data_IF_572231282593
#
_entry.id   IF_572231282593
#
_cell.length_a   1.000
_cell.length_b   1.000
_cell.length_c   1.000
_cell.angle_alpha   90.00
_cell.angle_beta   90.00
_cell.angle_gamma   90.00
#
_symmetry.space_group_name_H-M   'P 1'
#
loop_
_entity.id
_entity.type
_entity.pdbx_description
1 polymer ?
#
# COMPACT_ATOMS: atom_id res chain seq x y z
N UNK A 1 -0.27 17.07 0.21
CA UNK A 1 -1.27 17.67 -1.18
C UNK A 1 -0.28 18.49 -2.12
N UNK A 2 -0.58 18.34 -3.28
CA UNK A 2 -0.17 19.10 -4.18
C UNK A 2 -0.37 21.19 -4.31
N UNK A 3 0.16 21.57 -4.03
CA UNK A 3 -0.14 22.92 -4.34
C UNK A 3 -0.98 22.79 -4.82
N UNK A 4 -2.34 23.72 -4.67
CA UNK A 4 -3.10 24.12 -5.02
C UNK A 4 -4.43 23.19 -5.59
N UNK A 5 -4.05 22.07 -4.91
CA UNK A 5 -5.53 21.00 -4.95
C UNK A 5 -5.87 20.68 -3.96
N UNK A 6 -7.53 20.38 -3.99
CA UNK A 6 -8.26 19.77 -2.68
C UNK A 6 -7.79 18.23 -2.61
N UNK A 7 -7.85 18.49 -1.16
CA UNK A 7 -7.63 16.67 -0.62
C UNK A 7 -9.05 16.20 -0.60
N UNK A 8 -9.25 15.31 -0.88
CA UNK A 8 -10.48 14.17 -0.99
C UNK A 8 -10.33 13.85 0.61
N UNK A 9 -11.43 13.53 1.28
CA UNK A 9 -11.98 13.83 2.41
C UNK A 9 -13.51 13.10 2.57
N UNK A 10 -13.56 12.21 4.25
CA UNK A 10 -14.96 11.22 3.78
C UNK A 10 -15.80 12.09 5.30
N UNK A 11 -15.63 13.25 6.02
CA UNK A 11 -15.56 13.31 7.03
C UNK A 11 -16.74 14.93 7.03
N UNK A 12 -17.16 15.21 5.91
CA UNK A 12 -17.72 16.49 5.92
C UNK A 12 -18.90 17.25 7.13
N UNK A 13 -19.73 16.52 7.16
CA UNK A 13 -20.47 16.20 8.39
C UNK A 13 -19.57 16.83 9.84
N UNK A 14 -18.67 16.65 9.89
CA UNK A 14 -17.72 17.69 11.39
C UNK A 14 -17.02 18.62 10.74
N UNK A 15 -17.42 19.26 9.25
CA UNK A 15 -16.72 20.78 8.81
C UNK A 15 -17.62 21.49 8.86
N UNK A 16 -17.66 22.65 9.39
CA UNK A 16 -18.63 23.54 9.13
C UNK A 16 -18.19 24.21 7.90
N UNK A 17 -17.35 24.11 7.25
CA UNK A 17 -17.05 24.86 6.19
C UNK A 17 -17.37 23.72 4.69
N UNK A 18 -18.48 23.95 4.06
CA UNK A 18 -19.24 23.24 3.10
C UNK A 18 -18.78 23.82 2.03
N UNK A 19 -17.58 24.80 1.86
CA UNK A 19 -17.48 25.05 0.07
C UNK A 19 -16.79 23.48 -0.59
N UNK A 20 -16.32 22.74 -0.50
CA UNK A 20 -15.53 22.02 -1.00
C UNK A 20 -16.26 20.45 -0.95
N UNK A 21 -17.43 20.36 -0.70
CA UNK A 21 -18.39 19.09 -0.85
C UNK A 21 -17.89 18.10 -1.69
N UNK A 22 -18.09 18.85 -2.84
CA UNK A 22 -17.81 18.60 -4.03
C UNK A 22 -16.70 17.39 -4.47
N UNK A 23 -15.84 17.90 -3.24
CA UNK A 23 -14.49 16.93 -3.11
C UNK A 23 -14.65 15.54 -2.17
N UNK A 24 -15.45 15.86 -1.51
CA UNK A 24 -15.57 14.12 -0.68
C UNK A 24 -16.24 13.32 -1.40
N UNK A 25 -15.23 12.12 -0.41
CA UNK A 25 -15.88 11.04 -1.09
C UNK A 25 -16.29 9.99 0.62
N UNK A 26 -17.30 9.48 0.33
CA UNK A 26 -17.37 8.91 1.69
C UNK A 26 -17.47 7.05 1.46
N UNK A 27 -17.14 6.88 0.22
CA UNK A 27 -16.80 5.25 0.70
C UNK A 27 -15.38 5.19 -0.29
N UNK A 28 -14.77 4.01 -0.07
CA UNK A 28 -13.69 3.65 -0.79
C UNK A 28 -13.64 4.06 -2.66
N UNK A 29 -14.83 3.30 -3.11
CA UNK A 29 -15.24 3.14 -4.18
C UNK A 29 -15.29 4.53 -5.16
N UNK A 30 -15.35 5.72 -4.11
CA UNK A 30 -16.20 6.54 -4.90
C UNK A 30 -14.35 7.62 -4.75
N UNK A 31 -13.87 7.10 -3.80
CA UNK A 31 -12.27 7.47 -3.81
C UNK A 31 -11.55 6.83 -4.99
N UNK A 32 -11.93 5.57 -5.01
CA UNK A 32 -11.00 5.40 -6.59
C UNK A 32 -11.78 5.84 -7.52
N UNK A 33 -12.91 6.17 -8.06
CA UNK A 33 -13.34 7.02 -8.92
C UNK A 33 -12.88 7.80 -9.46
N UNK A 34 -13.12 8.57 -8.18
CA UNK A 34 -12.32 10.60 -8.59
C UNK A 34 -10.83 10.19 -8.81
N UNK A 35 -9.95 8.83 -7.90
CA UNK A 35 -8.63 9.02 -8.74
C UNK A 35 -8.77 8.17 -10.38
N UNK A 36 -9.06 7.48 -10.65
CA UNK A 36 -9.60 7.18 -12.34
C UNK A 36 -10.28 7.99 -12.91
N UNK A 37 -11.34 9.35 -12.79
CA UNK A 37 -11.45 10.30 -13.35
C UNK A 37 -10.07 11.37 -13.52
N UNK A 38 -9.69 11.84 -12.39
CA UNK A 38 -8.12 12.56 -12.94
C UNK A 38 -7.10 11.78 -13.11
N UNK A 39 -6.74 12.08 -14.39
CA UNK A 39 -5.63 11.44 -14.88
C UNK A 39 -4.08 11.70 -14.65
N UNK A 40 -3.86 13.10 -14.29
CA UNK A 40 -2.85 13.76 -14.13
C UNK A 40 -2.34 13.43 -12.87
N UNK A 41 -2.92 12.44 -11.89
CA UNK A 41 -2.50 12.24 -11.13
C UNK A 41 -2.32 11.16 -10.73
N UNK A 42 -0.64 10.80 -10.07
CA UNK A 42 -0.18 9.22 -10.31
C UNK A 42 -0.70 9.11 -8.39
N UNK A 43 -1.36 8.33 -7.89
CA UNK A 43 -1.83 7.98 -6.85
C UNK A 43 -1.75 6.37 -6.92
N UNK A 44 -0.94 6.38 -5.34
CA UNK A 44 -0.72 4.88 -4.27
C UNK A 44 -1.81 5.09 -3.00
N UNK A 45 -2.47 4.20 -2.76
CA UNK A 45 -3.26 3.86 -1.35
C UNK A 45 -2.99 2.81 -1.45
N UNK A 46 -3.01 2.88 0.37
CA UNK A 46 -2.76 1.64 1.01
C UNK A 46 -3.67 1.39 2.00
N UNK A 47 -4.67 0.15 2.27
CA UNK A 47 -5.47 0.17 3.25
C UNK A 47 -5.05 0.00 4.33
N UNK A 48 -5.59 0.58 5.54
CA UNK A 48 -5.08 1.39 6.75
C UNK A 48 -5.78 0.39 7.99
N UNK A 49 -5.02 -0.04 8.44
CA UNK A 49 -5.55 -0.60 10.16
C UNK A 49 -5.29 -0.04 11.07
N UNK A 50 -6.15 0.54 11.39
CA UNK A 50 -5.80 1.83 12.87
C UNK A 50 -7.07 2.51 13.43
N UNK A 51 -7.42 1.26 14.83
CA UNK A 51 -8.42 1.93 15.71
C UNK A 51 -9.81 1.57 15.17
N UNK A 52 -9.96 1.49 13.76
CA UNK A 52 -11.03 0.70 12.87
C UNK A 52 -10.69 -0.34 11.98
N UNK A 53 -11.79 -1.40 12.06
CA UNK A 53 -11.85 -1.73 10.68
C UNK A 53 -12.24 -1.55 9.74
N UNK A 54 -11.11 -1.80 8.54
CA UNK A 54 -11.52 -1.30 7.44
C UNK A 54 -11.55 -3.06 6.48
N UNK A 55 -12.58 -2.64 5.64
CA UNK A 55 -13.57 -4.05 4.99
C UNK A 55 -12.80 -3.65 3.34
N UNK A 56 -11.66 -4.20 3.07
CA UNK A 56 -11.34 -4.25 1.77
C UNK A 56 -11.96 -4.90 0.85
N UNK A 57 -13.13 -6.04 1.19
CA UNK A 57 -13.95 -6.93 0.36
C UNK A 57 -14.90 -5.98 -0.18
N UNK A 58 -15.81 -4.39 0.53
CA UNK A 58 -16.26 -3.76 -0.13
C UNK A 58 -15.70 -3.10 -1.35
N UNK A 59 -14.44 -2.43 -1.31
CA UNK A 59 -13.86 -1.69 -2.09
C UNK A 59 -12.37 -2.04 -2.10
N UNK A 60 -12.27 -2.67 -3.67
CA UNK A 60 -10.67 -2.90 -3.98
C UNK A 60 -10.41 -2.06 -5.17
N UNK A 61 -9.08 -1.60 -5.75
CA UNK A 61 -9.11 -1.22 -6.90
C UNK A 61 -7.41 -1.23 -7.34
N UNK A 62 -6.86 -2.34 -7.80
CA UNK A 62 -5.74 -2.50 -7.77
C UNK A 62 -4.78 -1.88 -8.48
N UNK A 63 -5.15 -0.76 -9.26
CA UNK A 63 -4.60 0.35 -10.13
C UNK A 63 -4.02 1.21 -8.73
N UNK A 64 -4.62 1.32 -7.46
CA UNK A 64 -4.25 2.17 -6.79
C UNK A 64 -4.18 2.16 -5.38
N UNK A 65 -4.50 0.75 -5.46
CA UNK A 65 -4.24 0.19 -3.80
C UNK A 65 -3.47 -1.19 -3.86
N UNK A 66 -2.02 -0.56 -3.73
CA UNK A 66 -1.02 -1.69 -4.36
C UNK A 66 -0.62 -2.55 -3.33
N UNK A 67 -1.09 -1.98 -2.07
CA UNK A 67 -0.71 -2.37 -0.54
C UNK A 67 -2.04 -2.75 0.32
N UNK A 68 -1.86 -3.37 1.38
CA UNK A 68 -2.33 -3.78 2.50
C UNK A 68 -1.53 -3.60 3.96
N UNK A 69 -1.81 -2.89 4.71
CA UNK A 69 -1.22 -2.36 5.99
C UNK A 69 -1.36 -3.71 7.09
N UNK A 70 -0.44 -4.83 7.52
CA UNK A 70 -0.60 -5.61 8.29
C UNK A 70 -0.78 -5.67 9.46
N UNK A 71 0.30 -4.55 9.72
CA UNK A 71 0.74 -4.18 11.01
C UNK A 71 0.76 -2.68 11.10
N UNK A 72 0.52 -1.70 12.71
CA UNK A 72 0.68 -0.75 12.87
C UNK A 72 0.95 -0.60 14.69
N UNK A 73 1.12 0.75 15.10
CA UNK A 73 0.94 0.79 16.44
C UNK A 73 -0.40 0.03 17.15
N UNK A 74 -1.65 0.25 16.48
CA UNK A 74 -2.53 -0.64 17.12
C UNK A 74 -2.27 -2.45 17.17
N UNK A 75 -1.41 -2.97 16.51
CA UNK A 75 -1.61 -4.45 16.09
C UNK A 75 -1.28 -4.81 15.32
N UNK A 76 -1.50 -6.35 15.18
CA UNK A 76 -1.01 -7.00 13.96
C UNK A 76 -2.65 -7.51 13.72
N UNK A 77 -3.00 -7.45 11.90
CA UNK A 77 -4.06 -7.53 11.29
C UNK A 77 -4.17 -8.38 10.36
N UNK A 78 -3.42 -9.84 10.86
CA UNK A 78 -3.29 -11.06 9.35
C UNK A 78 -4.71 -10.92 8.74
N UNK A 79 -5.70 -10.59 9.49
CA UNK A 79 -7.16 -10.99 8.17
C UNK A 79 -7.33 -9.87 7.12
N UNK A 80 -6.35 -9.35 6.86
CA UNK A 80 -6.91 -8.05 6.63
C UNK A 80 -6.30 -9.10 4.85
N UNK A 81 -4.82 -9.44 5.03
CA UNK A 81 -4.38 -10.07 4.46
C UNK A 81 -5.10 -11.39 3.90
N UNK A 82 -5.53 -12.08 4.53
CA UNK A 82 -6.36 -13.07 4.52
C UNK A 82 -7.80 -12.49 3.29
N UNK A 83 -8.40 -11.81 3.70
CA UNK A 83 -9.30 -11.28 2.81
C UNK A 83 -8.93 -10.45 1.40
N UNK A 84 -7.61 -9.46 1.47
CA UNK A 84 -7.41 -9.94 0.08
C UNK A 84 -6.72 -11.22 -0.66
N UNK A 85 -6.10 -11.90 -0.54
CA UNK A 85 -6.12 -12.99 -0.73
C UNK A 85 -7.22 -13.97 -1.35
N UNK A 86 -8.05 -14.11 -0.20
CA UNK A 86 -9.48 -14.87 -0.65
C UNK A 86 -10.29 -14.40 -1.40
N UNK A 87 -10.50 -12.83 -2.08
CA UNK A 87 -10.46 -11.99 -2.96
C UNK A 87 -9.76 -12.01 -4.49
N UNK A 88 -8.61 -13.03 -4.52
CA UNK A 88 -7.52 -13.04 -5.58
C UNK A 88 -7.02 -11.07 -5.75
N UNK A 89 -6.65 -10.65 -4.91
CA UNK A 89 -6.48 -9.57 -4.90
C UNK A 89 -4.86 -9.65 -4.91
N UNK A 90 -4.13 -8.79 -5.75
CA UNK A 90 -2.67 -8.33 -5.57
C UNK A 90 -2.04 -7.65 -5.35
N UNK A 91 -2.49 -7.79 -3.62
CA UNK A 91 -1.79 -6.66 -3.28
C UNK A 91 -0.27 -6.65 -2.14
N UNK A 92 0.57 -5.87 -2.24
CA UNK A 92 1.89 -5.83 -1.13
C UNK A 92 1.52 -5.89 0.17
N UNK A 93 2.09 -6.13 1.44
CA UNK A 93 2.19 -5.88 2.63
C UNK A 93 3.00 -5.58 3.36
N UNK A 94 2.67 -4.21 3.70
CA UNK A 94 3.30 -3.20 4.53
C UNK A 94 3.04 -3.31 6.14
N UNK A 95 4.27 -2.28 6.93
CA UNK A 95 3.74 -2.17 8.18
C UNK A 95 4.01 -0.65 8.73
N UNK A 96 3.41 -0.23 9.14
CA UNK A 96 3.77 1.31 9.56
C UNK A 96 3.76 1.79 11.44
N UNK A 97 4.01 3.15 11.30
CA UNK A 97 4.43 3.21 12.79
C UNK A 97 3.17 3.66 13.14
N UNK A 98 2.15 4.43 12.72
CA UNK A 98 1.14 4.74 12.53
C UNK A 98 0.87 5.99 13.80
N UNK A 99 2.06 6.62 13.40
CA UNK A 99 2.89 7.71 14.53
C UNK A 99 1.82 9.31 14.27
N UNK A 100 1.34 9.78 15.35
CA UNK A 100 0.63 11.22 15.56
C UNK A 100 1.55 12.28 15.80
N UNK A 101 3.11 12.38 16.04
CA UNK A 101 3.41 12.95 16.63
C UNK A 101 4.29 14.08 15.10
N UNK A 102 3.84 13.73 14.14
CA UNK A 102 4.82 13.80 13.02
C UNK A 102 5.94 14.16 13.29
N UNK A 103 6.87 12.91 13.32
CA UNK A 103 8.20 12.84 13.47
C UNK A 103 8.61 11.25 12.57
N UNK A 104 8.64 11.61 11.07
CA UNK A 104 8.84 10.28 10.14
C UNK A 104 10.43 9.91 10.45
N UNK A 105 10.47 8.27 10.59
CA UNK A 105 11.87 7.38 11.03
C UNK A 105 11.88 7.82 12.40
N UNK A 106 10.95 8.59 13.36
CA UNK A 106 11.69 8.45 14.89
C UNK A 106 10.61 7.65 15.15
N UNK A 107 10.44 6.10 15.15
CA UNK A 107 9.70 5.82 15.85
C UNK A 107 10.26 4.75 17.31
N UNK A 108 9.82 4.76 18.60
CA UNK A 108 10.32 4.27 19.52
C UNK A 108 9.48 3.94 20.60
N UNK A 109 9.68 2.88 21.24
CA UNK A 109 9.16 2.47 22.16
C UNK A 109 8.18 3.75 23.37
N UNK A 110 6.72 3.74 23.40
CA UNK A 110 6.08 5.20 23.76
C UNK A 110 6.48 5.84 22.38
N UNK A 111 6.72 6.04 21.47
CA UNK A 111 6.63 7.33 20.23
C UNK A 111 4.59 6.85 19.81
N UNK A 112 4.16 5.79 20.06
CA UNK A 112 3.02 5.50 19.66
C UNK A 112 1.76 6.17 21.29
N UNK A 113 0.70 5.51 20.40
CA UNK A 113 -0.45 5.96 21.59
C UNK A 113 -0.47 4.90 22.65
N UNK A 114 -0.36 3.46 22.63
CA UNK A 114 -0.15 2.66 23.42
C UNK A 114 1.38 2.38 23.97
N UNK A 115 2.47 2.68 23.68
CA UNK A 115 3.81 2.47 23.77
C UNK A 115 4.36 1.66 22.78
N UNK A 116 3.42 0.97 21.92
CA UNK A 116 3.86 0.38 20.64
C UNK A 116 5.04 1.04 19.84
N UNK A 117 5.65 -0.09 19.19
CA UNK A 117 6.95 0.68 18.38
C UNK A 117 6.29 1.13 17.09
N UNK A 118 5.38 0.34 16.43
CA UNK A 118 4.59 0.00 15.39
C UNK A 118 5.36 -1.04 13.92
N UNK A 119 5.42 -1.07 12.91
CA UNK A 119 5.62 -1.77 11.69
C UNK A 119 7.04 -0.79 11.21
N UNK A 120 7.33 -1.69 10.13
CA UNK A 120 8.18 -1.04 9.02
C UNK A 120 8.51 -1.89 8.10
N UNK A 121 8.12 -0.70 7.12
CA UNK A 121 8.11 -1.53 5.67
C UNK A 121 9.88 -1.80 4.84
N UNK A 122 9.79 -2.66 4.31
CA UNK A 122 11.29 -3.15 3.85
C UNK A 122 10.90 -3.06 2.76
N UNK A 123 11.63 -2.18 1.87
CA UNK A 123 11.36 -2.20 0.71
C UNK A 123 13.17 -2.86 -0.37
N UNK A 124 12.76 -3.44 -1.69
CA UNK A 124 13.59 -4.07 -2.20
C UNK A 124 14.03 -2.91 -3.36
N UNK A 125 14.72 -2.00 -3.05
CA UNK A 125 15.37 -1.40 -4.11
C UNK A 125 16.72 -1.24 -4.56
N UNK A 126 16.93 -0.89 -6.08
CA UNK A 126 18.19 -1.03 -5.94
C UNK A 126 19.08 0.29 -5.97
N UNK A 127 18.18 1.09 -5.53
CA UNK A 127 18.94 2.48 -4.76
C UNK A 127 18.05 3.43 -3.90
N UNK A 128 18.21 4.39 -3.44
CA UNK A 128 17.46 5.06 -2.63
C UNK A 128 16.71 6.23 -3.07
N UNK A 129 16.32 6.16 -4.03
CA UNK A 129 15.47 7.28 -4.85
C UNK A 129 14.10 7.24 -4.75
N UNK A 130 13.04 8.11 -5.03
CA UNK A 130 11.79 8.44 -4.74
C UNK A 130 11.61 7.36 -6.10
N UNK A 131 12.06 7.59 -6.64
CA UNK A 131 11.64 6.24 -8.14
C UNK A 131 11.64 5.17 -8.34
N UNK A 132 13.05 4.55 -7.22
CA UNK A 132 12.97 3.10 -7.21
C UNK A 132 11.54 2.61 -6.04
N UNK A 133 11.43 3.97 -4.86
CA UNK A 133 10.24 3.44 -4.07
C UNK A 133 8.90 3.38 -4.72
N UNK A 134 8.89 4.06 -5.66
CA UNK A 134 7.04 4.12 -6.42
C UNK A 134 7.13 2.48 -6.86
N UNK A 135 8.06 2.80 -7.77
CA UNK A 135 8.63 1.34 -8.82
C UNK A 135 8.36 -0.01 -7.70
N UNK A 136 8.77 0.15 -6.50
CA UNK A 136 8.85 -1.00 -5.41
C UNK A 136 7.73 -1.44 -5.13
N UNK A 137 6.66 -0.53 -4.53
CA UNK A 137 5.54 -0.10 -4.51
C UNK A 137 4.53 -0.87 -5.26
N UNK A 138 4.98 -0.39 -6.52
CA UNK A 138 3.99 -0.76 -7.88
C UNK A 138 3.82 -2.38 -7.87
N UNK A 139 5.24 -2.94 -7.85
CA UNK A 139 5.55 -3.99 -8.55
C UNK A 139 5.88 -5.02 -6.61
N UNK A 140 5.32 -4.78 -5.62
CA UNK A 140 5.38 -5.46 -4.15
C UNK A 140 6.62 -5.99 -3.94
N UNK A 141 7.57 -5.33 -4.40
CA UNK A 141 9.04 -5.62 -4.11
C UNK A 141 8.95 -4.94 -2.83
N UNK A 142 8.38 -5.76 -1.87
CA UNK A 142 8.27 -5.19 -0.70
C UNK A 142 7.55 -5.75 0.47
N UNK A 143 7.81 -6.07 1.97
CA UNK A 143 6.93 -6.95 2.79
C UNK A 143 7.60 -6.11 4.28
N UNK A 144 6.31 -6.37 5.46
CA UNK A 144 6.49 -5.65 6.97
C UNK A 144 7.34 -6.88 7.60
N UNK A 145 7.38 -5.92 8.13
CA UNK A 145 7.91 -6.25 9.61
C UNK A 145 7.53 -5.90 11.26
N UNK A 146 7.37 -6.41 12.22
CA UNK A 146 6.77 -5.64 13.35
C UNK A 146 8.08 -4.62 14.13
N UNK A 147 9.10 -4.16 13.15
CA UNK A 147 9.83 -2.92 13.98
C UNK A 147 10.62 -3.54 14.91
N UNK A 148 11.08 -2.44 15.93
CA UNK A 148 11.86 -2.83 17.02
C UNK A 148 13.30 -2.81 16.10
N UNK A 149 14.33 -2.70 17.37
CA UNK A 149 15.57 -2.23 17.50
C UNK A 149 16.15 -3.51 17.17
N UNK A 150 16.01 -4.70 16.96
CA UNK A 150 16.48 -6.33 16.71
C UNK A 150 15.57 -6.77 15.95
N UNK A 151 14.54 -6.06 15.14
CA UNK A 151 13.43 -6.78 14.07
C UNK A 151 13.82 -6.29 12.58
N UNK A 152 15.24 -5.98 12.56
CA UNK A 152 15.54 -5.46 11.29
C UNK A 152 15.74 -6.98 10.78
N UNK A 153 15.53 -7.75 9.79
CA UNK A 153 15.00 -9.26 8.81
C UNK A 153 15.47 -8.55 7.59
N UNK A 154 16.09 -8.96 6.94
CA UNK A 154 15.56 -9.02 5.36
C UNK A 154 15.12 -10.66 4.49
N UNK A 155 14.01 -10.18 4.36
CA UNK A 155 13.78 -11.25 3.62
C UNK A 155 13.51 -11.19 1.95
N UNK A 156 13.81 -11.94 1.08
CA UNK A 156 14.61 -12.26 -0.19
C UNK A 156 13.46 -13.23 -0.66
N UNK A 157 12.66 -13.99 -1.28
CA UNK A 157 12.08 -14.83 -2.18
C UNK A 157 11.85 -14.67 -3.37
N UNK A 158 12.44 -15.92 -4.16
CA UNK A 158 12.62 -15.74 -5.45
C UNK A 158 12.61 -17.03 -5.83
N UNK A 159 11.73 -17.23 -7.56
CA UNK A 159 11.74 -18.60 -7.50
C UNK A 159 12.48 -18.81 -9.19
N UNK A 160 13.42 -19.68 -9.55
CA UNK A 160 13.96 -20.12 -10.65
C UNK A 160 12.93 -21.17 -11.80
N UNK A 161 13.03 -20.78 -12.69
CA UNK A 161 12.19 -21.67 -13.72
C UNK A 161 13.35 -22.78 -14.79
N UNK A 162 13.04 -24.02 -14.63
CA UNK A 162 14.03 -24.59 -15.73
C UNK A 162 13.38 -24.19 -17.00
N UNK A 163 12.57 -24.02 -17.44
CA UNK A 163 12.59 -23.16 -18.73
C UNK A 163 11.68 -21.82 -18.90
N UNK A 164 12.46 -21.00 -19.57
CA UNK A 164 11.81 -19.42 -19.42
C UNK A 164 9.96 -19.02 -19.75
N UNK A 165 9.85 -18.15 -18.11
CA UNK A 165 8.52 -18.28 -18.27
C UNK A 165 8.01 -16.73 -18.41
N UNK A 166 6.93 -16.58 -18.94
CA UNK A 166 6.25 -14.99 -18.83
C UNK A 166 6.24 -13.83 -17.96
N UNK A 167 7.33 -13.27 -17.70
CA UNK A 167 6.51 -12.45 -16.50
C UNK A 167 6.02 -11.00 -17.20
N UNK A 168 5.07 -10.43 -16.47
CA UNK A 168 4.08 -9.54 -16.90
C UNK A 168 4.63 -7.99 -16.00
N UNK A 169 4.90 -7.27 -16.81
CA UNK A 169 5.30 -5.55 -16.10
C UNK A 169 3.63 -5.20 -15.76
N UNK A 170 2.62 -5.40 -16.40
CA UNK A 170 1.47 -4.69 -15.79
C UNK A 170 0.38 -5.88 -15.12
N UNK A 171 -0.63 -5.63 -14.58
CA UNK A 171 -1.22 -6.69 -13.75
C UNK A 171 -2.41 -7.09 -15.07
N UNK A 172 -2.78 -8.28 -15.41
CA UNK A 172 -3.38 -8.87 -16.66
C UNK A 172 -4.71 -8.54 -16.38
N UNK A 173 -4.91 -8.55 -14.94
CA UNK A 173 -6.29 -8.28 -14.38
C UNK A 173 -7.00 -6.75 -14.44
N UNK A 174 -6.19 -5.90 -14.65
CA UNK A 174 -5.84 -4.83 -14.86
C UNK A 174 -5.84 -4.26 -16.21
N UNK A 175 -4.86 -4.31 -17.23
CA UNK A 175 -4.84 -3.92 -18.54
C UNK A 175 -5.18 -4.91 -19.31
N UNK A 176 -5.57 -4.35 -20.52
CA UNK A 176 -6.03 -4.99 -21.41
C UNK A 176 -4.78 -5.30 -22.60
N UNK A 177 -3.90 -4.84 -22.56
CA UNK A 177 -2.32 -4.89 -23.24
C UNK A 177 -1.47 -5.06 -22.74
N UNK A 178 -0.84 -6.08 -21.98
CA UNK A 178 0.30 -6.14 -20.93
C UNK A 178 1.53 -6.08 -21.69
N UNK A 179 2.86 -5.75 -21.34
CA UNK A 179 3.87 -5.60 -21.82
C UNK A 179 4.28 -6.84 -20.89
N UNK A 180 5.36 -8.17 -21.29
CA UNK A 180 5.53 -9.02 -21.38
C UNK A 180 6.87 -8.68 -21.66
N UNK A 181 7.80 -9.78 -20.50
CA UNK A 181 8.85 -10.25 -21.38
C UNK A 181 9.21 -11.44 -20.85
N UNK A 182 10.33 -12.10 -21.18
CA UNK A 182 10.84 -13.78 -20.90
C UNK A 182 11.84 -13.27 -19.37
N UNK A 183 11.79 -14.40 -18.58
CA UNK A 183 12.19 -14.26 -17.35
C UNK A 183 12.79 -15.88 -16.89
N UNK A 184 13.92 -16.14 -16.52
CA UNK A 184 13.90 -17.39 -15.84
C UNK A 184 14.14 -17.44 -14.06
N UNK A 185 13.95 -16.08 -13.85
CA UNK A 185 14.00 -15.93 -12.67
C UNK A 185 12.75 -14.94 -11.93
N UNK A 186 12.15 -15.31 -10.96
CA UNK A 186 11.34 -14.24 -10.20
C UNK A 186 11.31 -13.63 -8.94
N UNK A 187 10.41 -12.96 -8.56
CA UNK A 187 11.10 -12.23 -6.84
C UNK A 187 9.56 -11.99 -6.47
N UNK A 188 9.56 -12.36 -5.46
CA UNK A 188 8.54 -11.63 -4.30
C UNK A 188 8.15 -10.54 -5.02
N UNK A 189 6.62 -10.56 -5.36
CA UNK A 189 5.86 -9.14 -5.91
C UNK A 189 5.68 -9.49 -7.49
N UNK A 190 6.46 -10.19 -8.66
CA UNK A 190 6.54 -10.48 -10.03
C UNK A 190 4.96 -10.98 -9.95
N UNK A 191 4.82 -10.68 -11.07
CA UNK A 191 3.65 -11.72 -11.92
C UNK A 191 4.21 -13.24 -13.09
N UNK A 192 3.98 -13.59 -13.13
CA UNK A 192 4.77 -14.64 -13.89
C UNK A 192 3.24 -16.16 -14.07
#
# INVERSE_FOLDING_TARGET
PVEGRKMRRSSHALIEDQSDLDTDCHTASELFEAFADNKEWDVISFAHCGGRYADITKAHDGRFEKSVEVHSAWGTFEWIVHDAFKNGYRVGIIGNSDGHKGRPGASYPGAGWFGAIGGLTCFLMPDLSRNSLVECINTRHHYATTGGPSGRMRLEVSMSFDEPATQYLDDPLLAKNCTTKPCSQAMMGDIV
#
